data_IF_902765327207
#
_entry.id   IF_902765327207
#
_cell.length_a   1.000
_cell.length_b   1.000
_cell.length_c   1.000
_cell.angle_alpha   90.00
_cell.angle_beta   90.00
_cell.angle_gamma   90.00
#
_symmetry.space_group_name_H-M   'P 1'
#
loop_
_entity.id
_entity.type
_entity.pdbx_description
1 polymer ?
#
# COMPACT_ATOMS: atom_id res chain seq x y z
N UNK A 1 17.12 0.95 -14.70
CA UNK A 1 17.39 1.52 -15.72
C UNK A 1 17.53 0.60 -17.02
N UNK A 2 17.93 -0.25 -17.18
CA UNK A 2 18.01 -1.16 -18.44
C UNK A 2 16.54 -1.64 -18.94
N UNK A 3 15.72 -2.00 -17.74
CA UNK A 3 14.46 -2.15 -18.22
C UNK A 3 13.47 -1.39 -18.99
N UNK A 4 13.87 -0.17 -18.29
CA UNK A 4 13.17 0.99 -18.90
C UNK A 4 13.52 1.35 -20.04
N UNK A 5 14.91 1.78 -20.34
CA UNK A 5 15.20 1.50 -21.67
C UNK A 5 14.51 0.99 -22.79
N UNK A 6 15.14 -0.14 -22.62
CA UNK A 6 14.45 -1.63 -23.91
C UNK A 6 12.74 -1.39 -23.65
N UNK A 7 12.49 -1.18 -22.77
CA UNK A 7 10.60 -1.01 -22.91
C UNK A 7 10.22 0.51 -23.70
N UNK A 8 10.64 1.34 -23.47
CA UNK A 8 10.74 2.64 -24.55
C UNK A 8 11.42 2.55 -26.16
N UNK A 9 12.66 1.73 -26.29
CA UNK A 9 12.68 1.06 -27.41
C UNK A 9 12.04 0.62 -28.00
N UNK A 10 11.27 -0.35 -27.18
CA UNK A 10 10.33 -1.39 -28.10
C UNK A 10 8.70 -0.79 -28.61
N UNK A 11 8.39 0.35 -27.73
CA UNK A 11 8.10 1.32 -28.06
C UNK A 11 8.12 1.67 -29.88
N UNK A 12 9.25 2.36 -30.30
CA UNK A 12 9.96 2.73 -31.52
C UNK A 12 9.13 1.19 -32.69
N UNK A 13 9.89 0.32 -31.96
CA UNK A 13 9.92 -0.91 -32.57
C UNK A 13 8.09 -1.07 -33.25
N UNK A 14 7.28 -1.31 -32.32
CA UNK A 14 5.80 -1.10 -31.99
C UNK A 14 5.64 -0.14 -33.01
N UNK A 15 5.70 1.22 -33.01
CA UNK A 15 5.11 2.12 -33.56
C UNK A 15 5.67 2.19 -34.90
N UNK A 16 6.98 1.82 -35.74
CA UNK A 16 7.43 1.86 -36.68
C UNK A 16 6.84 0.44 -37.91
N UNK A 17 6.23 -0.96 -37.00
CA UNK A 17 5.80 -2.02 -37.37
C UNK A 17 4.34 -1.25 -37.59
N UNK A 18 3.38 -0.56 -37.30
CA UNK A 18 2.09 -0.14 -37.29
C UNK A 18 1.92 0.75 -38.42
N UNK A 19 2.82 1.74 -38.65
CA UNK A 19 2.89 2.91 -39.52
C UNK A 19 2.59 2.59 -40.85
N UNK A 20 1.95 3.19 -41.69
CA UNK A 20 1.05 3.39 -42.84
C UNK A 20 1.56 4.90 -43.07
N UNK A 21 0.88 4.80 -44.46
CA UNK A 21 1.33 6.07 -45.27
C UNK A 21 0.49 7.23 -44.68
N UNK A 22 -0.76 7.08 -43.68
CA UNK A 22 -1.36 7.89 -42.84
C UNK A 22 -0.72 8.91 -42.40
N UNK A 23 -0.64 10.35 -42.01
CA UNK A 23 0.16 11.13 -41.24
C UNK A 23 -0.57 11.02 -39.71
N UNK A 24 0.41 11.37 -38.78
CA UNK A 24 -0.15 11.42 -37.51
C UNK A 24 -1.17 12.93 -37.22
N UNK A 25 -2.31 13.31 -36.66
CA UNK A 25 -3.16 11.96 -35.34
C UNK A 25 -3.71 11.02 -36.21
N UNK A 26 -4.12 10.77 -37.48
CA UNK A 26 -4.89 10.29 -38.63
C UNK A 26 -4.71 8.90 -38.09
N UNK A 27 -4.08 8.18 -38.08
CA UNK A 27 -3.04 6.94 -38.09
C UNK A 27 -3.48 6.46 -36.98
N UNK A 28 -3.14 6.82 -35.86
CA UNK A 28 -3.88 6.61 -34.72
C UNK A 28 -5.32 6.59 -34.23
N UNK A 29 -6.04 7.38 -35.10
CA UNK A 29 -7.27 7.38 -34.71
C UNK A 29 -7.77 6.08 -35.62
N UNK A 30 -7.15 5.65 -36.81
CA UNK A 30 -7.85 4.70 -37.59
C UNK A 30 -7.66 3.49 -37.45
N UNK A 31 -6.41 3.05 -36.92
CA UNK A 31 -5.72 2.04 -35.85
C UNK A 31 -6.77 1.51 -35.21
N UNK A 32 -7.28 2.06 -34.00
CA UNK A 32 -7.75 2.12 -32.46
C UNK A 32 -7.04 0.94 -31.90
N UNK A 33 -5.74 0.69 -31.89
CA UNK A 33 -4.57 0.39 -30.96
C UNK A 33 -4.96 0.22 -28.98
N UNK A 34 -5.53 -0.83 -28.20
CA UNK A 34 -6.48 -0.32 -27.46
C UNK A 34 -4.80 -0.09 -26.68
N UNK A 35 -5.16 0.85 -25.30
CA UNK A 35 -3.59 0.89 -24.64
C UNK A 35 -3.06 0.22 -23.58
N UNK A 36 -3.68 -1.31 -23.84
CA UNK A 36 -3.49 -2.22 -22.86
C UNK A 36 -2.71 -2.91 -23.46
N UNK A 37 -1.99 -2.61 -25.50
CA UNK A 37 -1.79 -3.60 -26.24
C UNK A 37 -0.23 -2.80 -26.20
N UNK A 38 0.51 -1.78 -26.58
CA UNK A 38 1.44 -0.93 -26.41
C UNK A 38 2.48 -1.03 -25.56
N UNK A 39 1.58 -0.95 -24.04
CA UNK A 39 2.47 -1.04 -22.88
C UNK A 39 2.78 -2.41 -22.66
N UNK A 40 1.77 -3.57 -22.82
CA UNK A 40 1.39 -4.69 -22.36
C UNK A 40 2.71 -5.43 -23.57
N UNK A 41 3.11 -5.26 -24.86
CA UNK A 41 3.69 -5.49 -25.34
C UNK A 41 5.49 -4.72 -25.60
N UNK A 42 5.31 -4.13 -24.83
CA UNK A 42 6.79 -3.49 -24.60
C UNK A 42 7.12 -3.88 -23.41
N UNK A 43 6.20 -4.12 -22.43
CA UNK A 43 6.51 -5.06 -20.85
C UNK A 43 7.18 -6.75 -21.71
N UNK A 44 5.74 -6.77 -22.51
CA UNK A 44 5.85 -8.54 -22.70
C UNK A 44 7.57 -9.15 -23.31
N UNK A 45 8.02 -8.28 -24.04
CA UNK A 45 8.97 -8.48 -24.93
C UNK A 45 10.69 -8.05 -24.51
N UNK A 46 10.49 -7.28 -23.42
CA UNK A 46 11.42 -6.63 -22.99
C UNK A 46 11.79 -7.60 -21.22
N UNK A 47 10.89 -7.73 -20.63
CA UNK A 47 10.88 -8.39 -19.33
C UNK A 47 10.76 -9.38 -19.43
N UNK A 48 11.28 -10.16 -18.52
CA UNK A 48 10.84 -11.26 -17.84
C UNK A 48 9.56 -11.48 -16.98
N UNK A 49 8.52 -12.34 -16.72
CA UNK A 49 7.28 -12.31 -16.64
C UNK A 49 7.60 -12.35 -15.32
N UNK A 50 6.99 -11.34 -14.56
CA UNK A 50 6.69 -11.26 -13.23
C UNK A 50 5.38 -11.04 -12.63
N UNK A 51 5.52 -12.46 -12.08
CA UNK A 51 3.90 -12.58 -11.64
C UNK A 51 3.47 -11.55 -10.45
N UNK A 52 4.24 -10.77 -9.77
CA UNK A 52 3.60 -9.62 -8.62
C UNK A 52 3.62 -8.53 -8.86
N UNK A 53 4.70 -8.09 -10.08
CA UNK A 53 4.04 -6.70 -10.59
C UNK A 53 3.21 -5.79 -10.55
N UNK A 54 2.00 -6.48 -10.71
CA UNK A 54 0.00 -5.88 -11.16
C UNK A 54 -0.48 -7.18 -10.02
N UNK A 55 0.29 -7.81 -8.99
CA UNK A 55 -0.83 -8.45 -7.94
C UNK A 55 -1.88 -8.20 -7.35
N UNK A 56 -1.19 -6.78 -6.35
CA UNK A 56 -1.87 -6.25 -5.72
C UNK A 56 -2.43 -5.59 -6.56
N UNK A 57 -2.92 -5.00 -7.81
CA UNK A 57 -3.82 -3.91 -8.70
C UNK A 57 -4.93 -5.60 -9.02
N UNK A 58 -4.22 -6.75 -9.92
CA UNK A 58 -5.25 -7.23 -9.76
C UNK A 58 -5.93 -7.88 -8.71
N UNK A 59 -5.15 -8.15 -7.97
CA UNK A 59 -6.43 -8.52 -6.57
C UNK A 59 -7.42 -7.57 -6.61
N UNK A 60 -7.11 -6.14 -6.72
CA UNK A 60 -8.11 -5.22 -5.80
C UNK A 60 -8.52 -5.27 -6.45
N UNK A 61 -8.60 -5.00 -8.34
CA UNK A 61 -9.62 -4.70 -9.53
C UNK A 61 -10.55 -5.59 -9.33
N UNK A 62 -10.40 -7.38 -9.24
CA UNK A 62 -10.92 -8.37 -9.37
C UNK A 62 -11.79 -8.80 -7.95
N UNK A 63 -11.58 -8.08 -7.06
CA UNK A 63 -12.22 -8.04 -5.65
C UNK A 63 -13.15 -6.92 -5.34
N UNK A 64 -12.83 -5.87 -6.08
CA UNK A 64 -13.61 -5.16 -6.14
C UNK A 64 -14.63 -5.04 -7.08
N UNK A 65 -14.69 -6.25 -8.18
CA UNK A 65 -15.48 -6.29 -9.11
C UNK A 65 -15.07 -4.89 -10.35
N UNK A 66 -14.12 -4.59 -10.54
CA UNK A 66 -14.12 -3.15 -11.44
C UNK A 66 -12.43 -3.45 -12.45
N UNK A 67 -13.06 -4.15 -13.02
CA UNK A 67 -11.70 -4.53 -14.18
C UNK A 67 -11.28 -3.79 -15.51
N UNK A 68 -12.61 -2.92 -16.00
CA UNK A 68 -12.58 -2.09 -16.82
C UNK A 68 -12.04 -1.08 -16.71
N UNK A 69 -10.95 -0.55 -15.67
CA UNK A 69 -10.60 0.85 -15.14
C UNK A 69 -8.99 0.27 -14.33
N UNK A 70 -8.35 -0.06 -15.42
CA UNK A 70 -7.09 -0.25 -14.82
C UNK A 70 -5.99 0.24 -15.20
N UNK A 71 -4.65 0.64 -14.84
CA UNK A 71 -4.11 1.48 -15.94
C UNK A 71 -3.27 0.32 -16.86
N UNK A 72 -2.95 0.83 -18.01
CA UNK A 72 -2.09 -0.58 -19.05
C UNK A 72 -1.11 -1.01 -18.39
N UNK A 73 -0.33 -0.45 -17.44
CA UNK A 73 1.07 -1.44 -17.32
C UNK A 73 0.74 -2.24 -15.98
N UNK A 74 -0.72 -2.31 -15.86
CA UNK A 74 -0.93 -3.19 -14.86
C UNK A 74 -1.55 -4.28 -15.39
N UNK A 75 -2.39 -4.54 -16.54
CA UNK A 75 -3.23 -5.26 -17.45
C UNK A 75 -2.42 -5.63 -18.49
N UNK A 76 -1.42 -4.77 -19.23
CA UNK A 76 -0.88 -5.22 -20.16
C UNK A 76 -0.47 -6.19 -20.83
N UNK A 77 0.95 -6.71 -19.87
CA UNK A 77 1.96 -8.13 -19.81
C UNK A 77 0.48 -9.34 -19.79
N UNK A 78 -0.41 -8.97 -18.82
CA UNK A 78 -1.10 -10.00 -18.49
C UNK A 78 -1.71 -10.28 -19.48
N UNK A 79 -2.77 -9.33 -20.04
CA UNK A 79 -3.06 -9.87 -21.33
C UNK A 79 -2.24 -10.52 -22.67
N UNK A 80 -1.32 -9.81 -22.85
CA UNK A 80 -0.63 -10.16 -24.37
C UNK A 80 -0.17 -11.41 -23.50
N UNK A 81 0.49 -12.39 -22.04
CA UNK A 81 0.45 -13.26 -22.03
C UNK A 81 -0.62 -14.05 -22.32
N UNK A 82 -2.14 -13.97 -22.22
CA UNK A 82 -3.13 -14.32 -21.84
C UNK A 82 -4.00 -14.50 -23.75
N UNK A 83 -3.57 -13.70 -24.40
CA UNK A 83 -3.68 -13.62 -25.56
C UNK A 83 -1.95 -14.76 -26.15
N UNK A 84 -0.74 -15.19 -26.33
CA UNK A 84 -0.05 -16.02 -26.02
C UNK A 84 -0.29 -16.80 -26.25
N UNK A 85 -0.77 -17.38 -24.83
CA UNK A 85 -1.30 -18.53 -24.43
C UNK A 85 -2.95 -19.38 -24.77
N UNK A 86 -3.35 -18.44 -25.36
CA UNK A 86 -4.76 -19.29 -26.12
C UNK A 86 -4.86 -18.98 -27.13
N UNK A 87 -3.91 -18.61 -28.05
CA UNK A 87 -4.26 -18.28 -29.57
C UNK A 87 -2.63 -18.41 -30.34
N UNK A 88 -1.41 -18.22 -29.45
CA UNK A 88 -0.03 -18.51 -29.77
C UNK A 88 0.17 -17.06 -30.29
N UNK A 89 1.65 -16.57 -29.97
CA UNK A 89 2.25 -15.69 -30.36
C UNK A 89 2.53 -15.24 -31.62
N UNK A 90 1.99 -16.13 -32.56
CA UNK A 90 1.96 -16.15 -33.95
C UNK A 90 0.74 -15.02 -34.23
N UNK A 91 0.02 -15.29 -33.27
CA UNK A 91 -1.02 -14.20 -33.76
C UNK A 91 -1.28 -13.04 -33.18
N UNK A 92 0.32 -12.80 -32.46
CA UNK A 92 0.14 -11.18 -32.03
C UNK A 92 1.22 -10.71 -33.55
N UNK A 93 2.13 -11.71 -33.90
CA UNK A 93 2.61 -10.78 -34.77
C UNK A 93 1.97 -10.93 -36.24
N UNK A 94 1.01 -11.63 -36.74
CA UNK A 94 0.19 -11.82 -37.46
C UNK A 94 -0.90 -10.23 -38.02
N UNK A 95 -1.72 -10.32 -36.64
CA UNK A 95 -2.04 -9.14 -36.16
C UNK A 95 -1.65 -7.91 -36.58
N UNK A 96 -0.76 -7.33 -36.20
CA UNK A 96 0.07 -6.01 -36.61
C UNK A 96 0.87 -6.52 -38.00
N UNK A 97 0.65 -7.11 -38.63
CA UNK A 97 1.31 -7.66 -39.91
C UNK A 97 0.27 -7.07 -41.31
N UNK A 98 -1.09 -7.62 -40.16
CA UNK A 98 -2.43 -7.61 -41.29
C UNK A 98 -2.48 -6.07 -41.92
N UNK A 99 -2.84 -5.79 -42.87
CA UNK A 99 -3.21 -4.69 -43.68
C UNK A 99 -4.34 -4.37 -44.35
N UNK A 100 -5.25 -3.87 -44.54
CA UNK A 100 -6.46 -3.80 -45.25
C UNK A 100 -5.70 -3.17 -46.96
N UNK A 101 -7.08 -3.14 -47.49
CA UNK A 101 -6.50 -3.03 -49.22
C UNK A 101 -5.81 -1.91 -49.91
N UNK A 102 -6.27 -0.80 -48.75
CA UNK A 102 -5.77 0.73 -48.60
C UNK A 102 -4.01 0.70 -47.91
N UNK A 103 -3.47 -0.56 -47.75
CA UNK A 103 -2.14 -0.38 -46.77
C UNK A 103 -2.48 -0.20 -45.32
N UNK A 104 -3.62 0.45 -44.71
CA UNK A 104 -3.81 0.71 -43.62
C UNK A 104 -3.78 -0.25 -42.26
N UNK A 105 -3.35 0.20 -41.02
CA UNK A 105 -3.50 -1.50 -40.07
C UNK A 105 -4.78 -0.98 -39.75
N UNK A 106 -5.75 -1.90 -38.73
CA UNK A 106 -6.47 -1.75 -38.05
C UNK A 106 -6.75 -2.92 -37.00
N UNK A 107 -6.54 -2.50 -35.82
CA UNK A 107 -6.09 -3.55 -34.74
C UNK A 107 -7.52 -4.57 -34.86
N UNK A 108 -8.66 -3.97 -34.17
CA UNK A 108 -9.48 -4.57 -33.97
C UNK A 108 -10.50 -5.85 -35.40
N UNK A 109 -10.43 -5.18 -36.27
CA UNK A 109 -10.12 -5.81 -37.69
C UNK A 109 -9.19 -7.55 -37.78
N UNK A 110 -7.93 -6.77 -37.54
CA UNK A 110 -6.91 -7.65 -37.58
C UNK A 110 -6.86 -8.37 -36.64
N UNK A 111 -6.96 -8.52 -35.60
CA UNK A 111 -7.21 -9.31 -34.00
C UNK A 111 -8.18 -9.94 -34.19
N UNK A 112 -9.31 -9.90 -34.87
CA UNK A 112 -10.31 -10.40 -35.08
C UNK A 112 -10.30 -11.69 -35.92
N UNK A 113 -9.53 -11.59 -37.37
CA UNK A 113 -9.03 -12.24 -38.03
C UNK A 113 -8.05 -13.46 -37.72
N UNK A 114 -7.02 -12.60 -37.23
CA UNK A 114 -5.64 -13.72 -36.42
C UNK A 114 -6.37 -14.43 -34.94
N UNK A 115 -7.73 -14.06 -34.45
CA UNK A 115 -7.80 -14.74 -33.18
C UNK A 115 -8.79 -15.57 -33.09
N UNK A 116 -9.64 -14.86 -34.15
CA UNK A 116 -11.35 -15.81 -34.52
C UNK A 116 -12.09 -14.88 -33.48
N UNK A 117 -11.91 -14.29 -32.63
CA UNK A 117 -13.09 -13.38 -31.52
C UNK A 117 -12.52 -11.81 -31.78
N UNK A 118 -13.90 -10.92 -30.87
CA UNK A 118 -13.62 -9.27 -31.06
C UNK A 118 -12.61 -8.91 -29.75
N UNK A 119 -12.03 -8.17 -29.62
CA UNK A 119 -11.40 -7.51 -28.30
C UNK A 119 -12.66 -6.99 -27.25
N UNK A 120 -13.42 -6.49 -27.73
CA UNK A 120 -14.27 -7.09 -26.33
C UNK A 120 -14.61 -8.74 -25.57
N UNK A 121 -14.80 -9.35 -26.45
CA UNK A 121 -14.50 -10.47 -26.41
C UNK A 121 -13.76 -11.44 -25.62
N UNK A 122 -12.45 -10.76 -26.16
CA UNK A 122 -11.05 -11.27 -25.47
C UNK A 122 -11.15 -10.34 -23.74
N UNK A 123 -11.33 -9.23 -23.77
CA UNK A 123 -11.34 -8.78 -22.93
C UNK A 123 -12.16 -9.67 -21.39
N UNK A 124 -13.38 -9.26 -22.10
CA UNK A 124 -14.38 -10.55 -21.82
C UNK A 124 -13.75 -12.14 -20.77
N UNK A 125 -13.57 -12.27 -21.97
CA UNK A 125 -12.28 -13.87 -21.72
C UNK A 125 -11.55 -13.84 -20.65
N UNK A 126 -10.45 -12.79 -20.46
CA UNK A 126 -9.75 -12.45 -19.55
C UNK A 126 -10.12 -12.16 -18.15
N UNK A 127 -10.94 -11.48 -18.08
CA UNK A 127 -11.58 -10.44 -16.97
C UNK A 127 -12.02 -11.97 -16.16
N UNK A 128 -12.64 -13.07 -16.78
CA UNK A 128 -13.72 -14.03 -16.59
C UNK A 128 -11.97 -15.31 -15.98
N UNK A 129 -11.08 -15.29 -16.39
CA UNK A 129 -9.94 -15.92 -16.20
C UNK A 129 -9.65 -15.63 -14.98
N UNK A 130 -8.80 -14.18 -14.85
CA UNK A 130 -8.88 -13.60 -13.88
C UNK A 130 -9.28 -13.88 -12.74
N UNK A 131 -10.68 -13.53 -12.89
CA UNK A 131 -11.97 -13.78 -12.13
C UNK A 131 -11.46 -15.04 -11.54
N UNK A 132 -11.37 -15.86 -12.32
CA UNK A 132 -11.63 -17.68 -11.36
C UNK A 132 -10.39 -17.74 -10.57
N UNK A 133 -9.15 -17.32 -11.29
CA UNK A 133 -7.73 -17.61 -10.54
C UNK A 133 -7.71 -16.82 -9.04
N UNK A 134 -8.42 -15.70 -9.48
CA UNK A 134 -8.07 -14.87 -7.93
C UNK A 134 -9.36 -15.44 -6.99
N UNK A 135 -10.43 -15.74 -7.45
CA UNK A 135 -11.57 -16.03 -6.57
C UNK A 135 -10.98 -17.82 -5.83
N UNK A 136 -10.73 -18.66 -6.91
CA UNK A 136 -10.02 -19.74 -6.28
C UNK A 136 -9.36 -19.69 -5.34
N UNK A 137 -7.75 -18.15 -5.97
CA UNK A 137 -6.93 -18.38 -4.88
C UNK A 137 -7.91 -18.09 -3.24
N UNK A 138 -8.34 -17.04 -3.87
CA UNK A 138 -9.51 -16.37 -2.18
C UNK A 138 -9.93 -17.87 -1.61
N UNK A 139 -10.63 -18.23 -2.00
CA UNK A 139 -11.57 -19.56 -1.55
C UNK A 139 -10.55 -20.64 -0.97
N UNK A 140 -9.52 -20.44 -1.19
CA UNK A 140 -8.61 -21.64 -0.62
C UNK A 140 -7.93 -20.95 1.09
N UNK A 141 -8.31 -19.52 1.22
CA UNK A 141 -8.30 -18.76 2.35
C UNK A 141 -9.63 -18.58 3.25
N UNK A 142 -9.15 -18.91 4.65
CA UNK A 142 -10.25 -18.43 5.78
C UNK A 142 -10.88 -17.51 5.55
N UNK A 143 -12.39 -17.12 5.61
CA UNK A 143 -13.09 -16.10 5.21
C UNK A 143 -13.23 -15.32 6.18
N UNK A 144 -13.35 -13.72 5.95
CA UNK A 144 -12.86 -13.18 7.27
C UNK A 144 -13.72 -12.83 8.39
N UNK A 145 -14.94 -13.16 8.54
CA UNK A 145 -15.87 -13.50 9.44
C UNK A 145 -15.56 -14.78 10.45
N UNK A 146 -14.23 -16.02 9.90
CA UNK A 146 -14.09 -16.61 10.67
C UNK A 146 -12.56 -16.19 11.38
N UNK A 147 -11.81 -15.36 10.75
CA UNK A 147 -10.95 -14.76 11.59
C UNK A 147 -10.62 -13.40 12.65
N UNK A 148 -12.30 -12.72 12.27
CA UNK A 148 -12.72 -11.99 13.57
C UNK A 148 -13.86 -10.85 12.77
N UNK A 149 -13.93 -9.78 13.74
CA UNK A 149 -14.80 -8.75 13.61
C UNK A 149 -13.96 -7.89 12.44
N UNK A 150 -14.97 -7.05 11.52
CA UNK A 150 -14.41 -5.76 10.75
C UNK A 150 -15.13 -4.77 11.82
N UNK A 151 -13.81 -3.92 12.07
CA UNK A 151 -14.61 -2.49 13.12
C UNK A 151 -13.63 -0.99 12.18
N UNK A 152 -14.98 -0.46 11.66
CA UNK A 152 -14.18 0.88 10.90
C UNK A 152 -13.56 1.83 12.27
N UNK A 153 -12.44 1.98 11.75
CA UNK A 153 -11.47 3.03 11.92
C UNK A 153 -11.94 4.51 12.19
N UNK A 154 -11.90 5.32 13.36
CA UNK A 154 -12.49 6.24 13.41
C UNK A 154 -11.82 7.85 12.43
N UNK A 155 -11.65 7.12 11.04
CA UNK A 155 -10.69 8.42 10.38
C UNK A 155 -11.39 8.16 8.95
N UNK A 156 -11.48 9.23 8.12
CA UNK A 156 -12.33 9.03 6.45
C UNK A 156 -11.53 8.71 5.86
N UNK A 157 -10.32 8.69 5.71
CA UNK A 157 -9.15 8.29 4.99
C UNK A 157 -8.22 7.80 5.69
N UNK A 158 -7.51 6.76 5.58
CA UNK A 158 -6.36 6.29 6.50
C UNK A 158 -5.04 6.02 5.89
N UNK A 159 -3.91 7.03 5.98
CA UNK A 159 -2.69 6.78 5.29
C UNK A 159 -1.63 5.99 6.43
N UNK A 160 -1.82 6.00 7.50
CA UNK A 160 -1.16 4.78 8.48
C UNK A 160 -1.75 4.88 9.55
N UNK A 161 -1.49 3.31 10.13
CA UNK A 161 -1.71 3.06 11.62
C UNK A 161 -0.61 2.79 12.47
N UNK A 162 -0.80 2.50 13.89
CA UNK A 162 -0.05 2.22 15.21
C UNK A 162 -0.55 2.22 16.50
N UNK A 163 -0.77 1.05 16.81
CA UNK A 163 -1.35 0.47 18.08
C UNK A 163 -0.15 0.67 19.04
N UNK A 164 -0.49 1.15 20.13
CA UNK A 164 0.16 0.93 21.43
C UNK A 164 0.72 -0.53 21.78
N UNK A 165 1.57 -0.71 22.85
CA UNK A 165 2.21 -2.20 23.80
C UNK A 165 0.97 -2.52 24.02
N UNK A 166 0.24 -1.67 24.83
CA UNK A 166 -1.46 -2.84 25.84
C UNK A 166 -2.52 -2.99 24.60
N UNK A 167 -2.11 -2.21 23.28
CA UNK A 167 -3.29 -2.43 22.04
C UNK A 167 -4.55 -1.57 22.76
N UNK A 168 -4.97 -0.62 23.82
CA UNK A 168 -6.01 0.15 23.90
C UNK A 168 -5.54 1.74 23.66
N UNK A 169 -4.65 1.87 22.85
CA UNK A 169 -5.07 3.00 21.79
C UNK A 169 -4.47 2.97 20.24
N UNK A 170 -4.75 3.82 19.55
CA UNK A 170 -4.14 3.60 18.38
C UNK A 170 -4.31 4.80 17.71
N UNK A 171 -2.97 5.04 16.88
CA UNK A 171 -2.52 6.40 16.74
C UNK A 171 -3.22 6.20 14.70
N UNK A 172 -3.42 7.03 14.30
CA UNK A 172 -4.02 7.51 13.01
C UNK A 172 -3.48 8.35 12.18
N UNK A 173 -3.06 8.52 11.26
CA UNK A 173 -2.26 9.16 10.50
C UNK A 173 -3.53 8.94 9.07
N UNK A 174 -3.65 9.88 8.47
CA UNK A 174 -5.02 10.65 7.58
C UNK A 174 -5.88 11.95 7.53
N UNK A 175 -6.35 11.42 6.19
CA UNK A 175 -7.45 12.55 6.25
C UNK A 175 -8.84 12.23 7.12
N UNK A 176 -8.82 13.54 8.30
CA UNK A 176 -10.26 13.27 9.32
C UNK A 176 -11.40 13.65 8.38
N UNK A 177 -11.05 14.96 7.89
CA UNK A 177 -11.98 15.32 6.95
C UNK A 177 -11.98 15.62 5.36
N UNK A 178 -12.80 15.74 4.83
CA UNK A 178 -12.78 15.52 3.12
C UNK A 178 -12.11 16.75 2.50
N UNK A 179 -12.78 18.48 2.80
CA UNK A 179 -12.30 19.59 3.02
C UNK A 179 -10.85 20.18 3.75
N UNK A 180 -9.78 19.03 4.41
CA UNK A 180 -8.92 19.20 4.96
C UNK A 180 -7.49 18.94 3.73
N UNK A 181 -6.92 20.10 3.49
CA UNK A 181 -5.72 19.90 2.88
C UNK A 181 -4.47 19.23 3.45
N UNK A 182 -3.97 19.34 4.63
CA UNK A 182 -3.46 18.58 5.05
C UNK A 182 -3.75 17.31 5.67
N UNK A 183 -2.78 16.56 6.81
CA UNK A 183 -3.21 15.54 7.46
C UNK A 183 -3.38 15.88 8.93
N UNK A 184 -4.05 14.93 9.57
CA UNK A 184 -4.41 14.64 10.99
C UNK A 184 -3.53 13.57 11.90
N UNK A 185 -3.17 13.89 12.93
CA UNK A 185 -2.70 12.92 13.27
C UNK A 185 -3.49 12.44 14.78
N UNK A 186 -4.00 11.50 15.05
CA UNK A 186 -5.06 11.35 16.13
C UNK A 186 -4.80 10.18 16.41
N UNK A 187 -4.69 9.79 18.17
CA UNK A 187 -5.09 9.21 19.08
C UNK A 187 -6.33 8.82 18.91
N UNK A 188 -6.63 7.18 18.70
CA UNK A 188 -8.16 6.84 19.06
C UNK A 188 -7.61 5.72 20.30
N UNK A 189 -9.01 5.75 20.95
CA UNK A 189 -8.87 4.75 22.14
C UNK A 189 -10.33 4.19 22.32
N UNK A 190 -10.92 3.27 22.42
CA UNK A 190 -11.90 2.61 22.24
C UNK A 190 -12.94 2.58 23.86
N UNK A 191 -13.90 3.23 23.90
CA UNK A 191 -14.37 3.68 25.03
C UNK A 191 -15.71 2.49 25.20
N UNK A 192 -15.03 1.86 26.01
CA UNK A 192 -15.32 0.24 26.07
C UNK A 192 -16.84 0.37 27.46
N UNK A 193 -16.87 1.52 28.15
CA UNK A 193 -17.59 1.89 29.12
C UNK A 193 -19.23 2.27 28.50
N UNK A 194 -19.06 3.48 27.67
CA UNK A 194 -19.51 4.12 26.93
C UNK A 194 -20.70 2.78 25.71
N UNK A 195 -19.88 1.74 25.37
CA UNK A 195 -20.55 0.96 25.01
C UNK A 195 -21.03 0.18 25.62
N UNK A 196 -20.65 -0.27 26.58
CA UNK A 196 -21.30 -1.25 27.64
C UNK A 196 -22.73 -0.68 28.13
N UNK A 197 -23.17 1.00 28.40
CA UNK A 197 -23.63 1.56 28.83
C UNK A 197 -25.16 1.44 27.46
N UNK A 198 -24.63 1.69 25.87
CA UNK A 198 -25.38 1.63 24.80
C UNK A 198 -25.53 0.33 24.71
N UNK A 199 -25.55 -0.56 24.92
CA UNK A 199 -25.66 -2.07 24.90
C UNK A 199 -26.63 -2.70 26.22
N UNK A 200 -26.55 -2.14 27.33
CA UNK A 200 -27.25 -1.94 28.43
C UNK A 200 -28.89 -1.40 28.67
N UNK A 201 -28.75 -0.15 27.53
CA UNK A 201 -29.93 0.51 27.27
C UNK A 201 -30.86 0.52 26.27
N UNK A 202 -30.03 -0.46 25.30
CA UNK A 202 -30.71 -1.47 23.57
C UNK A 202 -31.55 -2.12 24.72
N UNK A 203 -30.87 -3.69 25.33
CA UNK A 203 -31.53 -4.64 26.09
C UNK A 203 -32.88 -4.24 26.46
N UNK A 204 -32.70 -3.17 27.21
CA UNK A 204 -33.93 -2.45 27.72
C UNK A 204 -35.00 -1.90 27.05
N UNK A 205 -34.75 -1.69 25.76
CA UNK A 205 -35.80 -1.03 25.11
C UNK A 205 -35.85 -2.30 24.08
N UNK A 206 -34.98 -3.46 23.65
CA UNK A 206 -35.73 -4.40 23.48
C UNK A 206 -36.62 -5.66 24.03
N UNK A 207 -36.44 -6.09 25.27
CA UNK A 207 -37.15 -6.45 25.94
C UNK A 207 -38.72 -5.83 26.47
N UNK A 208 -38.69 -4.17 26.44
CA UNK A 208 -39.77 -3.44 26.61
C UNK A 208 -40.44 -3.23 25.28
N UNK A 209 -40.53 -3.82 23.93
CA UNK A 209 -40.84 -3.56 22.64
C UNK A 209 -41.76 -4.95 22.79
N UNK A 210 -42.85 -4.26 23.15
CA UNK A 210 -44.16 -5.10 23.01
C UNK A 210 -44.32 -5.69 21.67
N UNK A 211 -45.29 -6.80 21.37
CA UNK A 211 -44.96 -7.41 19.60
C UNK A 211 -46.03 -6.86 19.03
N UNK A 212 -45.01 -6.33 18.05
CA UNK A 212 -45.79 -5.20 17.41
C UNK A 212 -47.66 -5.43 16.99
N UNK A 213 -48.62 -4.63 16.89
CA UNK A 213 -50.00 -5.05 16.68
C UNK A 213 -49.92 -6.06 15.27
N UNK A 214 -49.19 -6.07 14.39
CA UNK A 214 -48.87 -7.30 13.63
C UNK A 214 -48.66 -8.42 13.59
N UNK A 215 -47.85 -8.97 14.74
CA UNK A 215 -47.80 -10.28 15.55
C UNK A 215 -48.63 -10.79 16.30
N UNK A 216 -49.96 -9.99 17.05
CA UNK A 216 -50.90 -10.16 17.23
C UNK A 216 -51.91 -10.98 16.27
N UNK A 217 -52.22 -10.03 15.13
CA UNK A 217 -53.16 -10.14 14.33
C UNK A 217 -52.95 -11.59 13.42
N UNK A 218 -51.49 -12.02 13.58
CA UNK A 218 -51.15 -13.06 12.45
C UNK A 218 -50.10 -14.15 13.60
N UNK A 219 -51.20 -14.96 13.84
CA UNK A 219 -50.53 -15.84 14.97
C UNK A 219 -49.60 -17.03 14.24
N UNK A 220 -48.49 -17.21 15.05
CA UNK A 220 -47.91 -18.64 14.61
C UNK A 220 -46.95 -19.06 13.32
N UNK A 221 -46.51 -18.71 12.59
CA UNK A 221 -45.82 -18.96 11.78
C UNK A 221 -44.56 -18.65 12.35
N UNK A 222 -43.68 -20.11 12.69
CA UNK A 222 -42.34 -19.79 12.80
C UNK A 222 -41.15 -18.70 11.72
N UNK A 223 -41.56 -17.31 12.03
CA UNK A 223 -40.44 -16.59 11.73
C UNK A 223 -39.21 -16.87 12.58
N UNK A 224 -38.44 -17.97 12.35
CA UNK A 224 -36.99 -17.44 12.99
C UNK A 224 -36.81 -15.81 12.52
N UNK A 225 -37.27 -14.91 13.56
CA UNK A 225 -36.66 -13.63 13.51
C UNK A 225 -34.83 -14.10 13.82
N UNK A 226 -34.20 -14.07 12.30
CA UNK A 226 -32.60 -13.64 12.49
C UNK A 226 -33.16 -12.26 13.67
N UNK A 227 -32.79 -12.24 14.86
CA UNK A 227 -32.67 -10.66 15.23
C UNK A 227 -30.95 -11.04 15.08
N UNK A 228 -30.86 -10.64 14.27
CA UNK A 228 -29.53 -9.23 13.27
C UNK A 228 -29.56 -9.20 14.81
N UNK A 229 -28.06 -9.70 15.50
CA UNK A 229 -26.89 -9.28 16.50
C UNK A 229 -27.01 -8.31 15.73
N UNK A 230 -27.42 -6.82 15.93
CA UNK A 230 -26.87 -5.50 15.82
C UNK A 230 -25.52 -5.55 16.14
N UNK A 231 -24.50 -5.68 15.79
CA UNK A 231 -23.09 -5.88 15.87
C UNK A 231 -22.81 -4.63 16.71
N UNK A 232 -22.28 -4.41 18.26
CA UNK A 232 -22.51 -3.12 18.98
C UNK A 232 -21.08 -2.02 17.90
N UNK A 233 -22.01 -1.33 17.63
CA UNK A 233 -21.16 -0.02 17.18
C UNK A 233 -19.88 0.49 17.76
N UNK A 234 -18.78 -0.26 17.77
CA UNK A 234 -17.24 0.71 18.35
C UNK A 234 -17.29 1.73 18.81
N UNK A 235 -17.31 2.13 19.71
CA UNK A 235 -17.23 3.66 20.14
C UNK A 235 -15.93 4.59 20.65
N UNK A 236 -15.36 5.00 19.77
CA UNK A 236 -14.18 5.82 19.73
C UNK A 236 -14.00 6.85 20.71
N UNK A 237 -13.67 7.12 21.47
CA UNK A 237 -12.79 8.62 22.39
C UNK A 237 -11.63 9.24 20.86
N UNK A 238 -11.78 10.10 20.47
CA UNK A 238 -10.59 10.64 19.23
C UNK A 238 -10.16 12.07 19.62
N UNK A 239 -8.90 12.45 19.75
CA UNK A 239 -7.93 13.15 19.83
C UNK A 239 -7.15 13.84 18.56
N UNK A 240 -7.20 14.65 17.91
CA UNK A 240 -6.00 15.01 16.93
C UNK A 240 -4.69 15.61 17.63
N UNK A 241 -3.85 15.16 18.08
CA UNK A 241 -2.77 15.76 18.38
C UNK A 241 -1.64 16.13 17.94
N UNK A 242 -1.82 15.90 16.62
CA UNK A 242 -1.29 16.93 15.74
C UNK A 242 -1.40 16.83 14.27
N UNK A 243 -0.92 17.84 13.33
CA UNK A 243 -1.60 18.13 12.02
C UNK A 243 -0.49 18.89 11.08
N UNK A 244 -0.71 18.65 9.59
CA UNK A 244 0.27 19.37 8.60
C UNK A 244 0.96 18.21 7.45
N UNK A 245 1.84 18.34 7.44
CA UNK A 245 2.30 17.43 6.30
C UNK A 245 3.28 16.10 7.26
N UNK A 246 3.27 15.36 6.87
CA UNK A 246 3.49 13.75 7.59
C UNK A 246 4.53 13.18 6.48
N UNK A 247 5.54 12.50 6.59
CA UNK A 247 6.00 10.91 5.94
C UNK A 247 4.72 10.34 5.66
N UNK A 248 4.78 9.15 4.12
CA UNK A 248 4.01 9.03 3.57
C UNK A 248 3.67 7.70 4.60
N UNK A 249 4.44 6.72 5.02
CA UNK A 249 4.75 5.20 5.14
C UNK A 249 4.18 5.24 6.48
N UNK A 250 3.91 4.14 7.14
CA UNK A 250 3.04 3.21 8.60
C UNK A 250 4.38 3.59 9.33
N UNK A 251 5.57 3.02 9.16
CA UNK A 251 6.87 3.00 9.95
C UNK A 251 7.16 4.33 10.35
N UNK A 252 6.54 5.32 10.14
CA UNK A 252 7.13 7.15 10.56
C UNK A 252 6.42 7.27 12.04
N UNK A 253 5.71 6.29 12.58
CA UNK A 253 5.29 6.58 14.19
C UNK A 253 5.31 5.55 14.97
N UNK A 254 5.95 5.53 15.99
CA UNK A 254 6.12 4.12 16.86
C UNK A 254 5.70 4.51 18.47
N UNK A 255 5.38 4.15 19.22
CA UNK A 255 4.68 3.89 20.51
C UNK A 255 5.74 3.67 21.23
N UNK A 256 5.71 4.29 22.42
CA UNK A 256 6.72 3.85 23.76
C UNK A 256 6.16 2.84 24.14
N UNK A 257 7.15 1.55 24.50
CA UNK A 257 6.88 0.46 25.28
C UNK A 257 5.58 0.82 26.39
N UNK A 258 5.82 1.76 27.20
CA UNK A 258 4.41 1.97 28.23
C UNK A 258 3.72 2.72 27.42
N UNK A 259 3.47 2.78 26.43
CA UNK A 259 2.15 3.29 25.32
C UNK A 259 1.92 4.90 25.74
N UNK A 260 2.96 5.84 26.21
CA UNK A 260 2.64 6.84 26.95
C UNK A 260 3.19 7.57 26.10
N UNK A 261 3.92 7.43 25.14
CA UNK A 261 4.97 8.95 24.18
C UNK A 261 4.97 7.88 22.82
N UNK A 262 4.35 8.83 21.73
CA UNK A 262 4.61 8.35 20.40
C UNK A 262 5.47 9.56 19.53
N UNK A 263 6.48 8.47 18.66
CA UNK A 263 7.48 9.37 18.25
C UNK A 263 7.34 9.25 16.67
N UNK A 264 7.18 10.65 15.88
CA UNK A 264 7.16 10.27 14.92
C UNK A 264 7.71 11.81 13.52
N UNK A 265 7.80 11.32 12.49
CA UNK A 265 8.47 12.16 12.00
C UNK A 265 7.40 13.09 10.99
N UNK A 266 7.77 14.76 10.65
CA UNK A 266 7.39 15.63 10.71
C UNK A 266 7.91 16.80 9.55
N UNK A 267 7.15 17.28 8.60
CA UNK A 267 7.63 18.15 7.78
C UNK A 267 7.69 19.30 8.75
N UNK A 268 9.08 19.95 8.21
CA UNK A 268 8.96 21.52 8.94
C UNK A 268 10.10 22.29 7.83
N UNK A 269 10.36 23.75 8.33
CA UNK A 269 11.58 24.51 7.71
C UNK A 269 12.36 24.09 8.69
N UNK A 270 13.54 24.08 8.54
CA UNK A 270 14.91 23.45 9.62
C UNK A 270 15.68 25.23 8.84
N UNK A 271 17.37 24.46 8.97
CA UNK A 271 18.42 26.03 8.37
C UNK A 271 17.85 26.52 7.42
N UNK A 272 18.25 27.47 7.38
CA UNK A 272 18.69 27.93 5.75
C UNK A 272 17.39 27.99 5.02
N UNK A 273 16.02 27.84 5.56
CA UNK A 273 14.65 27.35 5.16
C UNK A 273 14.60 26.12 4.19
N UNK A 274 15.19 24.97 4.79
CA UNK A 274 15.57 24.11 3.99
C UNK A 274 14.18 23.27 4.35
N UNK A 275 13.63 22.66 3.33
CA UNK A 275 12.40 21.53 3.32
C UNK A 275 12.75 20.39 3.88
N UNK A 276 12.09 19.78 5.19
CA UNK A 276 13.19 18.82 6.09
C UNK A 276 11.95 18.10 6.71
N UNK A 277 12.23 16.68 7.29
CA UNK A 277 11.69 16.11 7.94
C UNK A 277 12.55 15.68 8.97
N UNK A 278 11.70 15.78 10.40
CA UNK A 278 12.80 15.69 11.79
C UNK A 278 11.74 14.50 12.62
N UNK A 279 12.32 14.43 13.48
CA UNK A 279 11.76 13.56 14.67
C UNK A 279 10.87 14.83 15.91
N UNK A 280 9.86 14.24 16.06
CA UNK A 280 8.89 14.55 17.13
C UNK A 280 9.29 13.79 17.54
N UNK A 281 8.76 13.94 19.13
CA UNK A 281 7.51 13.30 20.16
C UNK A 281 6.56 13.85 20.77
N UNK A 282 5.57 13.28 21.07
CA UNK A 282 4.61 13.54 21.29
C UNK A 282 3.94 12.83 22.84
N UNK A 283 3.55 13.52 24.03
CA UNK A 283 3.37 12.79 25.49
C UNK A 283 2.41 12.68 25.86
N UNK A 284 1.41 11.26 26.60
CA UNK A 284 -0.11 11.61 26.23
C UNK A 284 -0.40 12.10 27.92
N UNK A 285 0.65 12.02 28.93
CA UNK A 285 -0.09 12.62 30.09
C UNK A 285 0.45 14.19 30.14
N UNK A 286 1.07 15.02 29.08
CA UNK A 286 1.28 16.53 29.03
C UNK A 286 0.35 16.59 28.23
N UNK A 287 -0.12 16.60 27.16
CA UNK A 287 -0.92 16.50 25.94
C UNK A 287 -0.01 17.28 25.52
N UNK A 288 1.63 17.36 25.25
CA UNK A 288 2.29 18.12 24.31
C UNK A 288 3.56 17.68 23.09
N UNK A 289 3.96 18.08 22.69
CA UNK A 289 4.98 17.87 21.34
C UNK A 289 5.70 18.66 21.03
N UNK A 290 7.09 17.81 20.85
CA UNK A 290 8.27 18.68 20.98
C UNK A 290 9.51 17.66 19.56
N UNK A 291 10.28 18.96 19.27
CA UNK A 291 11.00 18.04 18.46
C UNK A 291 12.08 17.75 19.48
N UNK A 292 12.69 16.36 18.92
CA UNK A 292 13.92 15.97 19.05
C UNK A 292 15.01 16.19 18.39
N UNK A 293 15.11 16.32 16.93
CA UNK A 293 15.92 16.72 16.03
C UNK A 293 15.07 17.44 14.95
N UNK A 294 16.59 19.01 14.78
CA UNK A 294 16.28 19.86 13.62
C UNK A 294 17.33 19.92 13.01
N UNK A 295 16.88 19.96 11.74
CA UNK A 295 17.60 20.18 10.56
C UNK A 295 18.40 18.48 10.34
N UNK A 296 18.04 17.95 10.33
CA UNK A 296 18.93 16.56 10.43
C UNK A 296 18.25 15.38 9.40
N UNK A 297 17.37 15.80 8.68
CA UNK A 297 16.56 15.26 7.74
C UNK A 297 16.65 13.85 8.03
N UNK A 298 15.57 13.38 8.61
CA UNK A 298 15.39 12.41 9.49
C UNK A 298 14.08 11.66 9.66
N UNK A 299 14.04 10.42 9.74
CA UNK A 299 12.82 9.69 9.46
C UNK A 299 13.44 8.20 10.68
N UNK A 300 12.19 7.41 10.12
CA UNK A 300 11.76 6.10 10.76
C UNK A 300 12.41 5.87 11.98
N UNK A 301 11.33 6.76 13.45
CA UNK A 301 12.31 6.74 14.47
C UNK A 301 11.57 5.42 15.02
N UNK A 302 11.87 4.95 16.33
CA UNK A 302 11.19 3.72 16.83
C UNK A 302 11.92 3.78 18.35
N UNK A 303 11.55 3.44 19.27
CA UNK A 303 11.91 2.70 20.71
C UNK A 303 12.45 1.99 20.89
N UNK A 304 13.66 1.39 21.85
CA UNK A 304 14.34 0.54 22.39
C UNK A 304 12.85 -0.34 23.04
N UNK A 305 13.08 -1.55 22.94
CA UNK A 305 12.05 -2.49 24.13
C UNK A 305 12.06 -1.98 25.24
N UNK A 306 13.19 -1.55 25.95
CA UNK A 306 12.71 -0.49 27.56
C UNK A 306 12.82 1.17 27.40
N UNK A 307 12.46 1.03 26.24
CA UNK A 307 12.17 3.09 26.06
C UNK A 307 13.09 3.68 26.18
N UNK A 308 14.47 3.31 26.32
CA UNK A 308 15.30 4.32 26.74
C UNK A 308 15.84 4.95 26.22
N UNK A 309 15.92 4.69 24.51
CA UNK A 309 16.49 5.26 23.35
C UNK A 309 15.59 5.19 21.91
N UNK A 310 15.86 5.79 21.23
CA UNK A 310 15.61 5.84 20.01
C UNK A 310 16.14 5.81 18.77
N UNK A 311 16.17 4.62 18.22
CA UNK A 311 16.60 5.10 16.94
C UNK A 311 16.10 5.23 15.57
N UNK A 312 16.99 6.35 14.71
CA UNK A 312 16.26 6.63 13.76
C UNK A 312 17.61 6.70 12.39
N UNK A 313 16.77 7.09 11.18
CA UNK A 313 17.88 7.22 10.15
C UNK A 313 17.88 8.59 9.97
N UNK A 314 19.22 9.40 9.53
CA UNK A 314 19.48 10.73 8.96
C UNK A 314 19.61 10.68 7.64
N UNK A 315 19.87 11.79 7.28
CA UNK A 315 20.61 12.36 5.54
C UNK A 315 21.40 13.10 5.25
N UNK A 316 22.18 13.27 5.13
CA UNK A 316 22.99 13.96 4.36
C UNK A 316 23.43 13.80 2.92
N UNK A 317 23.19 14.09 2.17
CA UNK A 317 23.73 14.45 0.39
C UNK A 317 23.66 12.85 0.14
N UNK A 318 22.28 12.15 0.21
CA UNK A 318 22.06 10.89 -0.17
C UNK A 318 22.85 9.86 0.37
N UNK A 319 23.21 10.10 1.57
CA UNK A 319 23.72 9.03 2.52
C UNK A 319 22.95 8.84 4.04
N UNK A 320 22.21 7.81 3.78
CA UNK A 320 21.63 7.86 5.01
C UNK A 320 22.39 6.76 5.77
N UNK A 321 22.50 7.39 7.37
CA UNK A 321 22.98 6.37 8.43
C UNK A 321 22.17 5.98 9.81
N UNK A 322 22.32 5.09 10.67
CA UNK A 322 21.43 5.23 11.85
C UNK A 322 22.57 6.28 12.57
N UNK A 323 21.01 6.25 13.55
CA UNK A 323 21.52 7.07 14.58
C UNK A 323 20.39 6.49 16.02
N UNK A 324 20.98 6.82 17.07
CA UNK A 324 20.55 6.54 18.62
C UNK A 324 20.53 7.78 19.11
N UNK A 325 19.29 8.63 20.32
CA UNK A 325 19.46 9.24 20.92
C UNK A 325 18.11 8.69 22.30
N UNK A 326 18.41 9.25 23.57
CA UNK A 326 17.64 9.15 24.55
C UNK A 326 16.32 9.86 24.39
N UNK A 327 15.12 9.42 25.24
CA UNK A 327 13.86 9.74 24.94
C UNK A 327 13.32 11.53 25.12
N UNK A 328 14.58 12.22 25.58
CA UNK A 328 14.58 13.54 25.53
C UNK A 328 15.06 14.13 24.56
N UNK A 329 16.20 13.44 23.41
CA UNK A 329 16.56 14.53 22.46
C UNK A 329 18.40 14.52 22.69
N UNK A 330 18.81 13.71 24.25
CA UNK A 330 19.97 13.69 24.62
C UNK A 330 21.07 12.81 24.16
N UNK A 331 22.16 12.58 24.61
CA UNK A 331 22.99 11.27 23.95
C UNK A 331 22.95 10.79 22.78
N UNK A 332 23.02 12.04 21.88
CA UNK A 332 22.57 11.34 20.03
C UNK A 332 23.96 10.92 19.72
N UNK A 333 23.89 9.63 18.85
CA UNK A 333 25.07 8.77 18.83
C UNK A 333 24.99 8.50 17.35
N UNK A 334 26.28 8.55 16.34
CA UNK A 334 25.77 7.52 15.12
C UNK A 334 26.04 6.15 14.92
N UNK A 335 25.72 5.43 14.52
CA UNK A 335 25.56 4.14 15.00
C UNK A 335 26.01 3.36 13.62
N UNK A 336 26.04 3.75 12.65
CA UNK A 336 26.55 3.51 11.12
C UNK A 336 27.48 4.64 10.45
N UNK A 337 28.41 4.64 9.77
CA UNK A 337 29.38 5.12 9.19
C UNK A 337 29.62 5.49 7.66
N UNK A 338 28.44 4.89 6.58
CA UNK A 338 28.49 5.05 5.54
C UNK A 338 29.09 6.20 5.00
N UNK A 339 30.00 6.62 4.23
CA UNK A 339 30.36 7.32 3.64
C UNK A 339 30.68 7.52 1.84
N UNK A 340 29.19 6.55 1.31
CA UNK A 340 28.89 6.41 -0.38
C UNK A 340 27.48 6.51 -0.10
N UNK A 341 26.86 6.58 -1.77
CA UNK A 341 25.07 7.10 -1.75
C UNK A 341 24.29 5.14 -1.02
N UNK A 342 24.05 6.04 0.55
CA UNK A 342 23.21 4.46 1.21
C UNK A 342 22.23 4.80 1.10
N UNK A 343 21.36 3.74 1.27
CA UNK A 343 19.67 4.44 1.67
C UNK A 343 19.75 3.38 2.62
N UNK A 344 18.94 3.61 3.76
CA UNK A 344 18.44 2.80 5.04
C UNK A 344 17.10 3.18 5.04
N UNK A 345 16.35 2.23 5.33
CA UNK A 345 14.82 2.22 5.86
C UNK A 345 14.31 1.19 6.83
N UNK A 346 13.52 1.71 7.74
CA UNK A 346 12.84 0.89 8.70
C UNK A 346 13.71 0.00 9.69
N UNK A 347 14.39 0.50 10.33
CA UNK A 347 15.05 -0.18 11.41
C UNK A 347 14.15 -0.32 13.15
N UNK A 348 14.39 -1.72 13.26
CA UNK A 348 13.25 -2.35 13.93
C UNK A 348 14.64 -3.09 15.47
N UNK A 349 13.95 -2.93 16.62
CA UNK A 349 15.18 -3.38 17.25
C UNK A 349 13.97 -4.87 17.29
N UNK A 350 15.25 -5.83 17.83
CA UNK A 350 15.21 -6.98 18.43
C UNK A 350 14.32 -7.02 19.99
N UNK A 351 13.60 -7.79 20.06
CA UNK A 351 12.78 -7.85 21.51
C UNK A 351 13.40 -7.73 22.79
N UNK A 352 14.96 -8.28 22.91
CA UNK A 352 15.94 -7.72 23.68
C UNK A 352 16.30 -6.58 23.80
N UNK A 353 16.37 -5.77 22.45
CA UNK A 353 17.25 -4.35 22.76
C UNK A 353 18.75 -4.88 21.68
N UNK A 354 18.97 -5.61 22.15
CA UNK A 354 20.63 -6.22 21.62
C UNK A 354 20.74 -6.28 20.30
N UNK A 355 19.79 -6.31 19.37
CA UNK A 355 20.18 -5.85 17.83
C UNK A 355 18.89 -4.90 17.17
N UNK A 356 19.47 -4.64 16.44
CA UNK A 356 18.79 -3.64 15.13
C UNK A 356 18.62 -4.93 13.62
N UNK A 357 17.14 -4.81 13.65
CA UNK A 357 17.22 -5.02 11.42
C UNK A 357 16.70 -3.78 11.16
N UNK A 358 17.52 -3.73 10.03
CA UNK A 358 16.94 -2.40 8.75
C UNK A 358 17.17 -3.02 7.67
N UNK A 359 16.31 -1.93 6.71
CA UNK A 359 16.24 -2.52 5.23
C UNK A 359 17.61 -1.31 4.54
N UNK A 360 18.53 -2.04 4.11
CA UNK A 360 19.55 -1.05 3.29
C UNK A 360 19.77 -1.61 1.80
N UNK A 361 19.50 -0.73 1.27
CA UNK A 361 19.95 0.05 0.10
C UNK A 361 21.69 0.16 -0.13
N UNK A 362 23.01 -0.73 -0.56
CA UNK A 362 24.26 -0.77 -0.77
C UNK A 362 24.67 -0.46 -2.19
N UNK A 363 25.85 -0.76 -2.35
CA UNK A 363 26.34 -0.11 -3.62
C UNK A 363 25.88 -0.75 -4.65
N UNK A 364 25.09 -2.23 -4.87
CA UNK A 364 24.24 -2.63 -5.98
C UNK A 364 23.01 -2.20 -5.91
N UNK A 365 22.74 -0.99 -5.12
CA UNK A 365 21.73 -0.78 -5.44
C UNK A 365 19.81 -1.73 -4.69
N UNK A 366 20.36 -3.17 -4.93
CA UNK A 366 19.05 -4.09 -4.12
C UNK A 366 19.26 -3.74 -3.12
N UNK A 367 18.56 -3.57 -2.38
CA UNK A 367 17.54 -3.17 -0.97
C UNK A 367 16.90 -4.83 -0.56
N UNK A 368 17.90 -5.04 0.64
CA UNK A 368 17.39 -6.14 1.30
C UNK A 368 17.91 -5.74 2.85
N UNK A 369 17.87 -6.84 3.82
CA UNK A 369 17.46 -6.84 5.16
C UNK A 369 18.74 -6.94 5.91
N UNK A 370 18.87 -5.91 6.81
CA UNK A 370 20.47 -6.39 7.87
C UNK A 370 20.32 -6.34 8.81
N UNK A 371 21.23 -7.21 9.50
CA UNK A 371 21.24 -7.25 11.02
C UNK A 371 22.24 -6.55 11.56
N UNK A 372 21.95 -5.66 12.40
CA UNK A 372 23.48 -4.82 13.31
C UNK A 372 22.74 -5.92 14.60
N UNK A 373 24.46 -5.45 15.44
CA UNK A 373 24.89 -6.30 17.02
C UNK A 373 25.27 -5.22 17.73
N UNK A 374 24.67 -4.64 18.53
CA UNK A 374 25.27 -3.53 19.17
C UNK A 374 26.10 -3.78 19.83
N UNK A 375 26.64 -4.96 20.71
CA UNK A 375 27.54 -5.03 21.52
C UNK A 375 29.39 -5.54 20.69
N UNK A 376 29.11 -5.66 19.34
CA UNK A 376 30.31 -5.86 18.13
C UNK A 376 30.21 -4.47 17.81
N UNK A 377 28.94 -4.00 17.12
CA UNK A 377 29.03 -2.86 15.98
C UNK A 377 28.92 -3.85 14.83
N UNK A 378 28.77 -5.13 15.01
CA UNK A 378 29.22 -5.96 13.51
C UNK A 378 27.59 -5.79 12.75
N UNK A 379 27.70 -5.82 11.18
CA UNK A 379 26.45 -5.64 10.18
C UNK A 379 26.87 -6.80 9.39
N UNK A 380 25.46 -7.88 9.10
CA UNK A 380 25.50 -9.01 8.09
C UNK A 380 24.27 -8.64 7.36
N UNK A 381 24.17 -9.16 6.32
CA UNK A 381 23.17 -9.23 5.37
C UNK A 381 22.38 -10.65 5.55
N UNK A 382 20.84 -10.74 5.62
CA UNK A 382 19.77 -11.70 6.18
C UNK A 382 19.31 -11.99 4.87
N UNK A 383 19.07 -11.00 3.80
CA UNK A 383 18.65 -11.27 2.28
C UNK A 383 19.16 -11.56 1.56
N UNK A 384 18.74 -12.02 0.45
CA UNK A 384 19.74 -11.91 -0.90
C UNK A 384 18.98 -11.96 -2.49
N UNK A 385 17.62 -11.95 -2.23
CA UNK A 385 16.68 -12.04 -3.09
C UNK A 385 17.13 -11.35 -4.09
N UNK A 386 16.61 -10.87 -5.72
CA UNK A 386 16.45 -10.11 -6.90
C UNK A 386 15.64 -9.14 -6.64
N UNK A 387 14.87 -8.77 -5.55
CA UNK A 387 13.49 -8.31 -5.00
C UNK A 387 13.75 -7.41 -4.31
N UNK A 388 13.07 -6.46 -3.76
CA UNK A 388 13.44 -5.45 -2.93
C UNK A 388 12.87 -5.84 -1.43
N UNK A 389 13.34 -6.21 -0.18
CA UNK A 389 12.94 -6.77 1.12
C UNK A 389 13.32 -5.33 2.03
N UNK A 390 12.18 -4.93 2.70
CA UNK A 390 11.72 -3.76 3.45
C UNK A 390 10.60 -3.98 4.21
N UNK A 391 10.74 -3.29 5.24
CA UNK A 391 9.54 -3.61 6.44
C UNK A 391 9.64 -4.68 7.27
N UNK A 392 11.35 -4.54 7.85
CA UNK A 392 11.23 -6.13 9.08
C UNK A 392 10.47 -6.24 9.70
#
# INVERSE_FOLDING_TARGET
LYQVVAHELQHIVFFHKINTWLPEPWEGIYSKTPGWVWEGLAEYETERWRPYRADINHKYHVLKNNMDKMDPHHDGFSKLLYWSDRFGDSTIVNTFSERNKLGLFQFEKAFKKHTGITVKQFNEDWRRHMNTYYYGYRSQKEPLDEIGEVVSLPIKKLDSFSFSADSFKIALLGKDDKNQWDRSLIVAVRDTAKERKKLEEQIKKDDNKNPGLFANLFGDGKKEEKKEKKKPKVLWDKKEIDFGRFHYISEYMNWSPSGEKLVYTKYHYGENQSMVYDVKIWDSKTNESKWLTMSMRTQDPAFSPDGSKIIFVAHDNSIANLYTMNEDGADLEQITKYDYDTQILCPSYSPDGAQVVFAMADKDANMDLYLLEFSSGSISRLTDDPTVDYNP
#
